data_IF_048954103527
#
_entry.id   IF_048954103527
#
_cell.length_a   1.000
_cell.length_b   1.000
_cell.length_c   1.000
_cell.angle_alpha   90.00
_cell.angle_beta   90.00
_cell.angle_gamma   90.00
#
_symmetry.space_group_name_H-M   'P 1'
#
loop_
_entity.id
_entity.type
_entity.pdbx_description
1 polymer ?
#
# COMPACT_ATOMS: atom_id res chain seq x y z
N UNK A 1 -25.49 -50.96 27.46
CA UNK A 1 -25.59 -50.22 26.37
C UNK A 1 -24.91 -49.19 26.45
N UNK A 2 -23.83 -48.82 25.96
CA UNK A 2 -23.29 -47.61 25.67
C UNK A 2 -23.40 -46.69 24.86
N UNK A 3 -24.20 -45.90 24.86
CA UNK A 3 -24.52 -44.91 23.47
C UNK A 3 -23.57 -44.22 23.02
N UNK A 4 -22.44 -44.47 22.23
CA UNK A 4 -21.81 -43.41 21.24
C UNK A 4 -22.91 -42.43 20.91
N UNK A 5 -22.92 -41.14 21.33
CA UNK A 5 -22.87 -40.22 20.88
C UNK A 5 -22.38 -39.16 20.03
N UNK A 6 -22.43 -39.76 18.62
CA UNK A 6 -21.86 -38.78 17.48
C UNK A 6 -21.91 -37.44 17.80
N UNK A 7 -20.80 -36.96 18.55
CA UNK A 7 -20.38 -35.16 18.11
C UNK A 7 -20.33 -35.01 16.78
N UNK A 8 -21.44 -35.09 16.35
CA UNK A 8 -21.42 -34.11 14.84
C UNK A 8 -20.28 -32.46 15.25
N UNK A 9 -19.25 -32.74 14.19
CA UNK A 9 -18.93 -31.41 14.51
C UNK A 9 -19.33 -30.39 13.76
N UNK A 10 -20.50 -29.65 14.16
CA UNK A 10 -20.23 -28.32 13.55
C UNK A 10 -18.93 -27.59 13.25
N UNK A 11 -18.16 -28.30 12.12
CA UNK A 11 -17.47 -27.31 11.33
C UNK A 11 -18.53 -25.71 11.26
N UNK A 12 -18.14 -25.21 12.00
CA UNK A 12 -18.80 -23.99 11.88
C UNK A 12 -17.48 -22.65 11.41
N UNK A 13 -17.90 -22.47 10.08
CA UNK A 13 -17.39 -22.43 9.13
C UNK A 13 -17.85 -21.02 9.66
N UNK A 14 -16.87 -19.92 10.33
CA UNK A 14 -16.68 -18.54 10.77
C UNK A 14 -16.40 -18.09 9.11
N UNK A 15 -18.00 -17.23 9.34
CA UNK A 15 -18.16 -16.43 7.88
C UNK A 15 -16.92 -15.65 7.17
N UNK A 16 -15.71 -16.18 6.99
CA UNK A 16 -15.28 -15.11 6.56
C UNK A 16 -14.60 -14.13 5.80
N UNK A 17 -14.65 -13.11 6.24
CA UNK A 17 -14.82 -11.84 6.13
C UNK A 17 -14.12 -11.19 3.88
N UNK A 18 -14.78 -12.63 3.81
CA UNK A 18 -14.02 -12.69 2.11
C UNK A 18 -14.84 -11.69 1.09
N UNK A 19 -16.55 -11.42 1.80
CA UNK A 19 -17.04 -10.56 0.83
C UNK A 19 -17.04 -8.91 0.95
N UNK A 20 -16.20 -8.71 2.18
CA UNK A 20 -15.42 -7.32 1.98
C UNK A 20 -14.34 -7.24 1.17
N UNK A 21 -13.23 -8.39 1.35
CA UNK A 21 -12.17 -8.47 0.82
C UNK A 21 -12.68 -8.20 -1.20
N UNK A 22 -13.67 -8.79 -1.55
CA UNK A 22 -14.29 -8.89 -2.73
C UNK A 22 -14.29 -8.01 -3.40
N UNK A 23 -15.45 -7.10 -2.49
CA UNK A 23 -15.92 -6.07 -2.63
C UNK A 23 -14.73 -4.80 -2.63
N UNK A 24 -13.78 -4.83 -2.12
CA UNK A 24 -12.77 -3.55 -2.38
C UNK A 24 -11.66 -4.24 -3.06
N UNK A 25 -11.73 -5.13 -3.42
CA UNK A 25 -10.69 -5.47 -4.73
C UNK A 25 -11.37 -5.10 -6.10
N UNK A 26 -12.89 -5.73 -6.28
CA UNK A 26 -13.17 -4.22 -7.25
C UNK A 26 -13.20 -2.92 -7.43
N UNK A 27 -13.41 -2.42 -6.22
CA UNK A 27 -12.81 -0.87 -6.32
C UNK A 27 -11.66 -0.36 -6.23
N UNK A 28 -10.58 -1.45 -5.79
CA UNK A 28 -9.67 -0.88 -6.09
C UNK A 28 -8.87 -1.77 -7.71
N UNK A 29 -9.54 -2.52 -8.13
CA UNK A 29 -9.18 -2.77 -9.45
C UNK A 29 -9.85 -1.12 -9.88
N UNK A 30 -11.04 -0.77 -10.76
CA UNK A 30 -11.85 0.24 -10.65
C UNK A 30 -10.79 1.30 -10.72
N UNK A 31 -10.39 1.75 -9.80
CA UNK A 31 -9.53 2.79 -8.93
C UNK A 31 -7.97 2.59 -10.41
N UNK A 32 -7.58 1.32 -10.24
CA UNK A 32 -6.25 1.47 -10.87
C UNK A 32 -6.35 1.36 -12.26
N UNK A 33 -7.40 0.61 -12.71
CA UNK A 33 -7.92 1.20 -14.64
C UNK A 33 -8.32 2.34 -14.79
N UNK A 34 -9.04 3.18 -14.29
CA UNK A 34 -9.01 4.61 -14.17
C UNK A 34 -7.65 4.93 -14.44
N UNK A 35 -6.93 5.11 -13.56
CA UNK A 35 -5.76 5.26 -12.88
C UNK A 35 -4.40 5.33 -14.55
N UNK A 36 -4.73 3.87 -14.86
CA UNK A 36 -3.98 3.63 -16.19
C UNK A 36 -4.93 4.59 -17.79
N UNK A 37 -5.95 4.43 -17.49
CA UNK A 37 -6.49 5.26 -18.44
C UNK A 37 -6.03 6.51 -18.67
N UNK A 38 -6.14 7.19 -17.31
CA UNK A 38 -5.60 8.66 -17.45
C UNK A 38 -4.00 8.59 -17.70
N UNK A 39 -3.46 7.83 -17.43
CA UNK A 39 -1.98 7.50 -17.49
C UNK A 39 -1.83 8.26 -19.38
N UNK A 40 -2.59 6.76 -20.27
CA UNK A 40 -2.21 6.85 -21.63
C UNK A 40 -3.23 7.91 -22.28
N UNK A 41 -4.07 8.81 -21.82
CA UNK A 41 -4.86 9.97 -22.44
C UNK A 41 -4.45 11.25 -21.70
N UNK A 42 -3.44 11.43 -20.77
CA UNK A 42 -3.47 12.91 -20.99
C UNK A 42 -2.02 13.16 -21.38
N UNK A 43 -1.61 13.66 -22.83
CA UNK A 43 -0.16 14.08 -23.06
C UNK A 43 0.64 14.62 -21.99
N UNK A 44 1.78 14.20 -21.96
CA UNK A 44 3.05 14.31 -21.01
C UNK A 44 3.65 14.88 -21.11
N UNK A 45 3.07 16.01 -22.14
CA UNK A 45 3.78 17.47 -22.39
C UNK A 45 3.35 18.57 -21.43
N UNK A 46 2.54 18.43 -21.86
CA UNK A 46 1.82 20.21 -21.49
C UNK A 46 0.39 19.95 -20.04
N UNK A 47 0.42 18.84 -19.33
CA UNK A 47 0.22 18.67 -18.25
C UNK A 47 0.88 18.05 -17.30
N UNK A 48 1.96 18.10 -17.81
CA UNK A 48 2.89 16.75 -16.61
C UNK A 48 2.71 16.43 -15.17
N UNK A 49 2.56 17.96 -14.63
CA UNK A 49 2.31 18.30 -12.88
C UNK A 49 0.91 18.14 -12.80
N UNK A 50 0.22 17.99 -13.31
CA UNK A 50 -1.23 17.77 -12.67
C UNK A 50 -1.52 16.67 -12.75
N UNK A 51 -0.97 15.60 -13.76
CA UNK A 51 -1.09 13.74 -13.95
C UNK A 51 -0.09 13.50 -13.20
N UNK A 52 1.06 13.94 -12.33
CA UNK A 52 1.46 13.58 -11.16
C UNK A 52 1.12 13.85 -10.03
N UNK A 53 0.41 15.08 -10.00
CA UNK A 53 -0.37 15.22 -8.62
C UNK A 53 -1.51 14.08 -8.53
N UNK A 54 -2.04 13.78 -9.72
CA UNK A 54 -3.43 12.87 -9.75
C UNK A 54 -2.70 11.70 -9.47
N UNK A 55 -1.94 11.12 -10.50
CA UNK A 55 -1.31 9.55 -9.71
C UNK A 55 -0.90 9.38 -8.05
N UNK A 56 -0.38 10.69 -7.47
CA UNK A 56 0.17 10.61 -6.06
C UNK A 56 -0.81 10.27 -5.43
N UNK A 57 -2.15 11.47 -5.61
CA UNK A 57 -3.30 11.10 -4.67
C UNK A 57 -3.72 9.88 -5.07
N UNK A 58 -4.22 9.81 -5.79
CA UNK A 58 -4.41 8.13 -6.16
C UNK A 58 -3.91 6.66 -5.47
N UNK A 59 -2.87 6.88 -5.99
CA UNK A 59 -1.90 5.50 -5.18
C UNK A 59 -1.86 5.61 -3.63
N UNK A 60 -2.03 6.98 -3.23
CA UNK A 60 -2.29 6.91 -1.51
C UNK A 60 -3.81 6.99 -1.07
N UNK A 61 -4.75 7.19 -1.96
CA UNK A 61 -6.05 6.80 -1.84
C UNK A 61 -6.09 5.17 -1.84
N UNK A 62 -6.00 4.58 -2.64
CA UNK A 62 -5.57 3.35 -2.83
C UNK A 62 -4.45 2.26 -2.37
N UNK A 63 -3.57 2.87 -1.11
CA UNK A 63 -3.14 2.44 -0.13
C UNK A 63 -3.43 2.46 0.81
N UNK A 64 -4.55 3.33 1.43
CA UNK A 64 -5.62 3.04 2.39
C UNK A 64 -6.55 2.16 2.47
N UNK A 65 -6.81 1.84 1.22
CA UNK A 65 -7.80 0.73 1.13
C UNK A 65 -7.48 -0.42 0.85
N UNK A 66 -5.95 -0.85 0.90
CA UNK A 66 -5.58 -1.59 0.77
C UNK A 66 -4.88 -2.17 2.28
N UNK A 67 -4.49 -1.18 3.16
CA UNK A 67 -4.03 -1.33 4.46
C UNK A 67 -5.27 -1.31 5.44
N UNK A 68 -6.47 -0.51 4.93
CA UNK A 68 -8.08 -0.65 5.86
C UNK A 68 -8.47 -2.19 5.93
N UNK A 69 -8.60 -2.72 4.57
CA UNK A 69 -9.17 -3.91 4.64
C UNK A 69 -8.53 -4.70 3.78
N UNK A 70 -7.74 -5.42 3.47
CA UNK A 70 -6.79 -5.83 2.90
C UNK A 70 -6.04 -6.54 4.00
N UNK A 71 -5.61 -5.82 4.90
CA UNK A 71 -4.57 -6.26 6.27
C UNK A 71 -5.75 -6.55 7.17
N UNK A 72 -6.59 -6.65 7.30
CA UNK A 72 -8.16 -6.11 8.91
C UNK A 72 -7.04 -5.62 9.85
N UNK A 73 -6.42 -4.32 9.45
CA UNK A 73 -5.57 -3.83 10.10
C UNK A 73 -6.55 -2.73 11.22
N UNK A 74 -7.80 -2.79 11.00
CA UNK A 74 -8.74 -1.50 11.68
C UNK A 74 -8.99 -1.59 12.72
N UNK A 75 -9.08 -3.04 13.50
CA UNK A 75 -9.98 -3.41 14.52
C UNK A 75 -9.43 -4.78 14.98
N UNK A 76 -8.13 -5.47 14.33
CA UNK A 76 -7.93 -6.46 15.77
C UNK A 76 -6.26 -6.88 15.76
N UNK A 77 -5.06 -5.75 14.84
CA UNK A 77 -3.79 -5.70 14.66
C UNK A 77 -2.93 -4.97 14.72
N UNK A 78 -2.72 -4.04 15.94
CA UNK A 78 -2.08 -3.00 15.79
C UNK A 78 -0.52 -3.33 15.93
N UNK A 79 -0.31 -4.80 16.12
CA UNK A 79 1.31 -5.25 15.68
C UNK A 79 1.54 -5.50 14.00
N UNK A 80 0.57 -5.16 13.49
CA UNK A 80 0.80 -5.79 12.31
C UNK A 80 0.70 -4.35 11.59
N UNK A 81 0.02 -2.98 12.00
CA UNK A 81 0.38 -2.17 11.07
C UNK A 81 1.52 -1.92 11.70
N UNK A 82 2.20 -2.38 12.74
CA UNK A 82 3.52 -1.35 12.86
C UNK A 82 4.85 -2.18 12.09
N UNK A 83 4.39 -3.94 11.57
CA UNK A 83 5.00 -4.14 10.47
C UNK A 83 5.30 -3.51 9.22
N UNK A 84 4.52 -2.83 8.56
CA UNK A 84 4.46 -2.08 7.42
C UNK A 84 4.74 -0.74 7.85
N UNK A 85 4.20 0.20 8.66
CA UNK A 85 4.60 0.96 8.98
C UNK A 85 6.23 1.37 9.28
N UNK A 86 6.86 0.45 9.98
CA UNK A 86 8.25 0.73 10.49
C UNK A 86 9.18 0.21 8.93
N UNK A 87 8.97 -0.21 8.15
CA UNK A 87 9.56 -0.62 7.06
C UNK A 87 9.26 0.96 6.16
N UNK A 88 8.36 1.09 5.92
CA UNK A 88 7.71 2.14 5.41
C UNK A 88 8.84 3.84 5.87
N UNK A 89 8.73 3.87 6.90
CA UNK A 89 9.56 4.73 7.97
C UNK A 89 11.29 4.99 7.46
N UNK A 90 11.58 3.64 7.52
CA UNK A 90 13.06 2.96 7.38
C UNK A 90 13.39 3.59 5.78
N UNK A 91 12.39 3.57 4.62
CA UNK A 91 12.87 3.76 3.61
C UNK A 91 13.05 5.31 3.24
N UNK A 92 11.96 5.59 3.89
CA UNK A 92 11.84 7.64 3.57
C UNK A 92 13.13 7.95 4.13
N UNK A 93 13.61 7.71 5.81
CA UNK A 93 14.30 8.01 6.42
C UNK A 93 16.06 7.42 5.37
N UNK A 94 15.89 6.36 5.10
CA UNK A 94 17.11 6.09 4.11
C UNK A 94 17.21 6.95 3.18
N UNK A 95 16.13 7.00 2.13
CA UNK A 95 16.32 8.22 0.98
C UNK A 95 16.68 9.90 1.52
N UNK A 96 16.35 9.94 2.72
CA UNK A 96 16.42 11.11 3.07
C UNK A 96 18.31 11.52 3.33
N UNK A 97 18.87 10.53 4.08
CA UNK A 97 20.58 10.57 4.57
C UNK A 97 21.00 9.83 3.51
N UNK A 98 20.34 9.25 1.77
CA UNK A 98 21.06 9.06 0.93
C UNK A 98 21.32 10.55 0.20
N UNK A 99 20.36 11.34 0.37
CA UNK A 99 20.40 12.79 -0.22
C UNK A 99 21.64 13.69 0.12
N UNK A 100 21.74 13.70 1.81
CA UNK A 100 22.74 14.37 2.78
C UNK A 100 24.29 14.15 2.02
N UNK A 101 24.27 12.25 2.47
CA UNK A 101 25.62 11.60 2.11
C UNK A 101 26.10 12.33 0.82
N UNK A 102 24.84 11.57 -0.20
CA UNK A 102 25.24 11.92 -1.61
C UNK A 102 25.61 13.13 -1.73
N UNK A 103 25.13 14.76 -1.38
CA UNK A 103 25.66 15.92 -1.57
C UNK A 103 26.42 16.23 -1.30
N UNK A 104 26.69 15.64 -0.17
CA UNK A 104 28.28 16.20 0.97
C UNK A 104 29.48 15.96 0.21
N UNK A 105 29.43 14.63 -0.75
CA UNK A 105 30.47 14.01 -1.26
C UNK A 105 30.57 14.52 -2.68
N UNK A 106 29.40 14.89 -3.06
CA UNK A 106 29.16 15.57 -4.59
C UNK A 106 29.55 17.07 -4.55
N UNK A 107 29.78 17.81 -3.28
CA UNK A 107 30.13 18.68 -2.94
C UNK A 107 31.67 19.14 -2.89
N UNK A 108 32.07 18.21 -2.03
CA UNK A 108 34.18 18.01 -1.81
C UNK A 108 34.38 17.85 -3.28
N UNK A 109 34.08 16.92 -4.16
CA UNK A 109 34.42 16.31 -5.24
C UNK A 109 34.22 17.46 -5.74
N UNK A 110 33.91 18.79 -6.31
CA UNK A 110 33.52 19.71 -6.76
C UNK A 110 34.97 20.45 -6.31
N UNK A 111 34.89 20.99 -5.18
CA UNK A 111 35.75 21.54 -4.51
C UNK A 111 37.42 21.21 -4.83
N UNK A 112 37.42 19.55 -4.72
CA UNK A 112 38.23 19.05 -4.67
C UNK A 112 39.05 18.86 -6.21
N UNK A 113 38.20 18.76 -7.09
CA UNK A 113 38.48 18.28 -8.23
C UNK A 113 38.83 18.66 -9.10
N UNK A 114 39.47 19.81 -9.23
CA UNK A 114 40.26 20.85 -9.99
C UNK A 114 42.07 20.48 -9.94
#
# INVERSE_FOLDING_TARGET
MAQHTEHHGHEEKLPAQTKEIWKTFWILLIITSIEFVIAFTIDADHYKWTKIGIFIILTIVKAYYIVGIFMHLKHEVKSLIWTIVLPCIFVVWLVVALIIEGGYIGFERFIFGK
#
